data_IF_858647962107
#
_entry.id   IF_858647962107
#
_cell.length_a   1.000
_cell.length_b   1.000
_cell.length_c   1.000
_cell.angle_alpha   90.00
_cell.angle_beta   90.00
_cell.angle_gamma   90.00
#
_symmetry.space_group_name_H-M   'P 1'
#
loop_
_entity.id
_entity.type
_entity.pdbx_description
1 polymer ?
#
# COMPACT_ATOMS: atom_id res chain seq x y z
N UNK A 1 49.13 -17.29 24.60
CA UNK A 1 49.56 -18.12 25.87
C UNK A 1 49.65 -17.62 27.16
N UNK A 2 48.44 -18.76 28.24
CA UNK A 2 49.59 -18.64 29.51
C UNK A 2 49.65 -18.08 30.44
N UNK A 3 49.30 -17.73 31.68
CA UNK A 3 48.17 -18.36 32.29
C UNK A 3 48.92 -17.52 33.88
N UNK A 4 47.95 -17.96 35.48
CA UNK A 4 48.10 -18.06 36.44
C UNK A 4 48.35 -16.80 37.14
N UNK A 5 47.85 -16.14 38.25
CA UNK A 5 47.46 -16.67 39.63
C UNK A 5 47.54 -16.21 40.78
N UNK A 6 47.38 -16.18 42.14
CA UNK A 6 47.06 -17.16 42.79
C UNK A 6 45.49 -17.07 43.50
N UNK A 7 44.55 -18.26 44.05
CA UNK A 7 43.83 -18.39 45.47
C UNK A 7 44.78 -18.53 46.50
N UNK A 8 44.57 -18.21 48.18
CA UNK A 8 43.60 -19.92 48.48
C UNK A 8 42.45 -19.37 48.76
N UNK A 9 41.74 -20.62 49.12
CA UNK A 9 41.38 -21.63 50.39
C UNK A 9 40.76 -21.19 51.19
N UNK A 10 39.65 -22.04 51.82
CA UNK A 10 39.09 -23.20 51.95
C UNK A 10 37.75 -23.48 52.67
N UNK A 11 36.76 -23.80 51.98
CA UNK A 11 36.41 -25.56 52.39
C UNK A 11 35.67 -25.39 53.81
N UNK A 12 34.47 -25.63 54.18
CA UNK A 12 34.18 -27.33 53.96
C UNK A 12 32.54 -27.62 53.81
N UNK A 13 31.77 -28.49 53.47
CA UNK A 13 30.96 -29.44 53.81
C UNK A 13 29.78 -29.35 54.09
N UNK A 14 28.99 -30.18 54.03
CA UNK A 14 28.65 -31.66 53.85
C UNK A 14 27.04 -31.87 53.54
N UNK A 15 26.67 -33.01 53.17
CA UNK A 15 25.78 -33.56 53.35
C UNK A 15 24.26 -34.07 52.83
N UNK A 16 23.64 -34.33 51.99
CA UNK A 16 22.41 -34.97 51.47
C UNK A 16 21.04 -34.99 52.48
N UNK A 17 20.10 -35.29 52.39
CA UNK A 17 19.09 -35.96 52.39
C UNK A 17 17.67 -35.71 51.94
N UNK A 18 16.89 -36.84 51.00
CA UNK A 18 15.42 -37.15 50.68
C UNK A 18 14.56 -37.71 51.59
N UNK A 19 13.51 -37.16 52.20
CA UNK A 19 12.61 -37.84 52.75
C UNK A 19 11.54 -38.87 51.70
N UNK A 20 11.76 -39.79 52.13
CA UNK A 20 10.98 -40.98 52.02
C UNK A 20 10.32 -41.33 53.07
N UNK A 21 8.50 -41.87 52.87
CA UNK A 21 7.50 -41.62 53.76
C UNK A 21 7.91 -43.21 54.68
N UNK A 22 7.27 -42.77 56.09
CA UNK A 22 7.66 -43.72 57.02
C UNK A 22 5.98 -44.62 56.65
N UNK A 23 5.93 -45.70 57.03
CA UNK A 23 5.48 -47.05 57.94
C UNK A 23 5.25 -46.55 58.65
N UNK A 24 4.35 -46.79 59.53
CA UNK A 24 3.85 -47.25 61.42
C UNK A 24 3.77 -48.71 61.57
N UNK A 25 4.34 -49.33 62.93
CA UNK A 25 4.29 -50.09 63.77
C UNK A 25 3.86 -49.73 65.05
N UNK A 26 2.80 -49.63 65.69
CA UNK A 26 2.01 -51.18 66.67
C UNK A 26 2.37 -50.65 67.69
N UNK A 27 1.17 -50.25 68.74
CA UNK A 27 1.43 -50.44 69.90
C UNK A 27 0.02 -50.46 70.66
N UNK A 28 -0.77 -50.78 70.26
CA UNK A 28 -2.32 -50.56 71.41
C UNK A 28 -3.20 -51.39 70.60
N UNK A 29 -3.95 -52.36 71.24
CA UNK A 29 -4.46 -53.60 71.00
C UNK A 29 -5.71 -54.12 70.25
N UNK A 30 -5.11 -55.38 69.43
CA UNK A 30 -6.45 -56.38 69.01
C UNK A 30 -7.38 -56.74 69.86
N UNK A 31 -8.79 -56.62 69.23
CA UNK A 31 -9.63 -58.01 69.32
C UNK A 31 -10.37 -57.92 68.41
N UNK A 32 -10.35 -58.64 67.11
CA UNK A 32 -10.79 -59.70 66.55
C UNK A 32 -12.65 -60.07 67.00
N UNK A 33 -13.16 -59.98 66.25
CA UNK A 33 -13.66 -61.39 65.45
C UNK A 33 -14.98 -60.86 64.22
N UNK A 34 -14.34 -61.80 62.98
CA UNK A 34 -15.27 -61.87 61.81
C UNK A 34 -16.75 -62.46 62.42
N UNK A 35 -18.09 -61.45 61.61
CA UNK A 35 -19.10 -62.24 61.10
C UNK A 35 -20.31 -61.24 60.92
N UNK A 36 -21.13 -61.13 59.52
CA UNK A 36 -21.69 -62.02 59.12
C UNK A 36 -22.04 -61.79 57.60
N UNK A 37 -21.81 -61.91 56.39
CA UNK A 37 -22.60 -61.45 54.71
C UNK A 37 -24.40 -61.91 55.18
N UNK A 38 -24.93 -61.24 54.84
CA UNK A 38 -25.81 -61.45 53.61
C UNK A 38 -27.21 -62.23 53.72
N UNK A 39 -28.55 -61.64 53.89
CA UNK A 39 -29.03 -61.56 52.18
C UNK A 39 -29.74 -60.45 52.24
N UNK A 40 -29.77 -60.13 50.38
CA UNK A 40 -30.43 -59.75 49.66
C UNK A 40 -32.28 -60.05 50.28
N UNK A 41 -33.18 -58.56 50.22
CA UNK A 41 -34.28 -58.52 50.12
C UNK A 41 -34.29 -57.79 48.69
N UNK A 42 -35.79 -58.11 47.86
CA UNK A 42 -36.11 -57.92 46.57
C UNK A 42 -36.70 -56.55 46.03
N UNK A 43 -36.85 -56.13 45.07
CA UNK A 43 -37.71 -55.26 43.83
C UNK A 43 -38.42 -53.75 44.39
N UNK A 44 -38.11 -53.03 43.31
CA UNK A 44 -38.61 -51.60 42.45
C UNK A 44 -40.17 -51.38 43.23
N UNK A 45 -40.53 -50.30 42.12
CA UNK A 45 -40.39 -48.74 42.55
C UNK A 45 -41.76 -47.96 42.56
N UNK A 46 -42.22 -47.34 43.35
CA UNK A 46 -43.01 -45.91 43.12
C UNK A 46 -42.45 -44.32 43.46
N UNK A 47 -43.02 -43.80 42.43
CA UNK A 47 -42.97 -42.38 42.15
C UNK A 47 -43.44 -41.59 43.15
N UNK A 48 -43.63 -39.83 42.98
CA UNK A 48 -43.76 -38.54 43.26
C UNK A 48 -43.70 -38.56 45.19
N UNK A 49 -42.83 -36.80 44.37
CA UNK A 49 -43.28 -35.63 44.19
C UNK A 49 -42.62 -33.82 44.04
N UNK A 50 -42.25 -33.91 43.17
CA UNK A 50 -41.02 -32.34 43.58
C UNK A 50 -41.36 -31.03 44.55
N UNK A 51 -40.91 -30.19 44.37
CA UNK A 51 -40.82 -29.17 45.78
C UNK A 51 -41.82 -28.04 45.19
N UNK A 52 -42.28 -27.43 46.64
CA UNK A 52 -43.62 -26.09 46.56
C UNK A 52 -42.18 -25.52 47.08
N UNK A 53 -42.73 -23.74 46.09
CA UNK A 53 -42.41 -22.50 46.33
C UNK A 53 -43.00 -21.63 47.11
N UNK A 54 -42.55 -21.12 48.37
CA UNK A 54 -43.54 -20.29 48.82
C UNK A 54 -43.44 -18.71 48.81
N UNK A 55 -44.71 -18.84 47.99
CA UNK A 55 -45.31 -16.62 47.85
C UNK A 55 -45.35 -16.23 48.56
N UNK A 56 -44.04 -14.81 48.81
CA UNK A 56 -44.30 -13.67 49.87
C UNK A 56 -43.48 -12.81 48.90
N UNK A 57 -44.19 -11.81 48.60
CA UNK A 57 -43.68 -10.11 47.50
C UNK A 57 -43.37 -9.72 49.06
N UNK A 58 -42.20 -9.47 49.53
CA UNK A 58 -41.77 -8.44 50.13
C UNK A 58 -40.65 -7.15 48.55
N UNK A 59 -41.50 -6.18 48.55
CA UNK A 59 -41.28 -4.86 47.88
C UNK A 59 -39.59 -4.79 48.35
N UNK A 60 -38.37 -5.09 47.80
CA UNK A 60 -37.30 -5.33 48.31
C UNK A 60 -36.47 -3.59 47.38
N UNK A 61 -36.67 -2.39 48.47
CA UNK A 61 -35.82 -1.28 48.01
C UNK A 61 -34.70 -1.57 47.99
N UNK A 62 -33.93 -1.61 46.61
CA UNK A 62 -32.92 -2.10 45.76
C UNK A 62 -31.56 -1.32 46.62
N UNK A 63 -30.58 -1.67 47.13
CA UNK A 63 -29.70 -1.04 47.29
C UNK A 63 -29.19 -0.11 46.21
N UNK A 64 -29.04 1.15 46.44
CA UNK A 64 -28.12 1.83 45.20
C UNK A 64 -26.73 1.70 44.78
N UNK A 65 -25.96 1.72 43.49
CA UNK A 65 -24.58 0.91 43.17
C UNK A 65 -23.74 1.42 44.40
N UNK A 66 -23.13 0.21 44.64
CA UNK A 66 -22.01 0.80 46.30
C UNK A 66 -21.34 1.44 45.15
N UNK A 67 -20.93 2.37 46.21
CA UNK A 67 -19.69 3.74 45.39
C UNK A 67 -18.53 2.59 44.67
N UNK A 68 -17.94 1.49 45.39
CA UNK A 68 -16.85 1.36 44.89
C UNK A 68 -17.56 0.33 43.14
N UNK A 69 -18.60 0.13 43.23
CA UNK A 69 -18.46 -0.35 41.46
C UNK A 69 -18.66 1.09 40.83
N UNK A 70 -19.07 2.46 41.01
CA UNK A 70 -18.94 3.69 40.64
C UNK A 70 -17.65 3.68 39.92
N UNK A 71 -16.36 3.90 41.49
CA UNK A 71 -14.84 4.05 41.27
C UNK A 71 -14.21 2.69 40.11
N UNK A 72 -14.73 2.02 40.73
CA UNK A 72 -14.11 0.67 39.31
C UNK A 72 -15.04 0.67 38.20
N UNK A 73 -16.11 1.22 37.58
CA UNK A 73 -16.32 1.86 36.37
C UNK A 73 -15.63 2.63 36.09
N UNK A 74 -15.54 3.69 36.75
CA UNK A 74 -14.44 4.61 36.04
C UNK A 74 -13.15 4.40 35.60
N UNK A 75 -12.66 3.49 36.77
CA UNK A 75 -11.35 3.54 36.43
C UNK A 75 -10.98 2.41 34.83
N UNK A 76 -12.35 1.57 34.82
CA UNK A 76 -12.40 0.55 33.56
C UNK A 76 -12.64 1.69 32.52
N UNK A 77 -13.27 2.56 32.18
CA UNK A 77 -13.54 3.41 31.34
C UNK A 77 -11.96 4.31 31.18
N UNK A 78 -11.69 4.67 32.20
CA UNK A 78 -10.48 5.52 31.67
C UNK A 78 -9.28 4.22 31.04
N UNK A 79 -8.92 2.99 31.69
CA UNK A 79 -8.67 1.84 31.57
C UNK A 79 -8.69 1.56 29.69
N UNK A 80 -10.23 1.77 29.45
CA UNK A 80 -10.13 1.23 28.12
C UNK A 80 -10.13 2.65 27.11
N UNK A 81 -10.29 3.78 27.64
CA UNK A 81 -9.86 4.82 26.97
C UNK A 81 -8.54 5.13 26.80
N UNK A 82 -7.46 4.65 27.49
CA UNK A 82 -6.25 4.98 27.29
C UNK A 82 -5.36 3.52 26.09
N UNK A 83 -6.16 2.40 26.90
CA UNK A 83 -6.09 1.80 25.50
C UNK A 83 -6.13 1.66 24.30
N UNK A 84 -8.01 2.87 23.76
CA UNK A 84 -8.20 2.85 22.67
C UNK A 84 -7.29 4.22 22.16
N UNK A 85 -6.76 4.73 23.22
CA UNK A 85 -5.75 5.87 22.63
C UNK A 85 -4.58 5.36 22.06
N UNK A 86 -3.65 4.13 22.77
CA UNK A 86 -2.83 3.47 22.15
C UNK A 86 -3.65 2.73 21.02
N UNK A 87 -4.15 1.91 21.01
CA UNK A 87 -4.34 1.46 19.91
C UNK A 87 -4.30 2.44 18.33
N UNK A 88 -5.39 3.72 18.63
CA UNK A 88 -5.37 4.65 17.79
C UNK A 88 -3.74 4.94 17.62
N UNK A 89 -3.01 4.68 18.22
CA UNK A 89 -1.67 5.89 17.80
C UNK A 89 -0.79 4.69 17.73
N UNK A 90 -1.29 3.51 17.97
CA UNK A 90 -0.47 2.28 16.94
C UNK A 90 -0.62 2.25 15.45
N UNK A 91 -1.90 2.76 15.83
CA UNK A 91 -3.00 2.45 14.16
C UNK A 91 -2.44 4.04 13.13
N UNK A 92 -2.12 4.99 13.94
CA UNK A 92 -1.12 6.31 13.57
C UNK A 92 0.17 5.76 12.71
N UNK A 93 0.54 4.84 13.54
CA UNK A 93 2.35 4.58 13.29
C UNK A 93 2.52 2.98 12.45
N UNK A 94 1.04 2.40 12.42
CA UNK A 94 1.25 1.63 11.16
C UNK A 94 0.26 1.98 10.38
N UNK A 95 -0.64 2.69 10.19
CA UNK A 95 -1.12 3.24 9.20
C UNK A 95 -0.86 4.45 8.76
N UNK A 96 0.79 3.86 7.81
CA UNK A 96 0.92 4.49 6.67
C UNK A 96 -0.27 3.87 6.02
N UNK A 97 -1.00 4.95 5.31
CA UNK A 97 -2.39 4.13 4.28
C UNK A 97 -1.81 3.16 3.34
N UNK A 98 -1.82 2.46 3.42
CA UNK A 98 -2.28 1.44 2.38
C UNK A 98 -3.10 1.91 1.73
N UNK A 99 -2.91 3.41 1.05
CA UNK A 99 -3.37 4.04 -0.63
C UNK A 99 -3.05 3.17 -1.33
N UNK A 100 -3.26 2.23 -1.24
CA UNK A 100 -2.82 1.22 -2.32
C UNK A 100 -1.35 0.90 -2.81
N UNK A 101 -0.80 0.57 -2.41
CA UNK A 101 0.24 -0.38 -2.80
C UNK A 101 -0.33 -1.23 -3.47
N UNK A 102 -0.94 -0.83 -4.96
CA UNK A 102 -0.38 -1.30 -5.78
C UNK A 102 1.49 -1.44 -6.33
N UNK A 103 1.56 -2.05 -5.36
CA UNK A 103 2.71 -2.26 -6.46
C UNK A 103 2.02 -2.21 -7.66
N UNK A 104 2.39 -1.34 -8.66
CA UNK A 104 2.68 -1.28 -9.64
C UNK A 104 3.05 -2.62 -10.24
N UNK A 105 2.31 -3.27 -10.57
CA UNK A 105 2.42 -4.58 -11.18
C UNK A 105 2.21 -3.96 -12.94
N UNK A 106 3.25 -3.00 -12.73
CA UNK A 106 3.34 -2.81 -14.44
C UNK A 106 3.07 -3.81 -15.09
N UNK A 107 1.92 -3.68 -15.46
CA UNK A 107 1.71 -5.07 -16.62
C UNK A 107 2.21 -4.67 -17.75
N UNK A 108 2.95 -5.78 -17.50
CA UNK A 108 4.24 -5.99 -18.20
C UNK A 108 3.95 -5.31 -20.06
N UNK A 109 4.36 -4.00 -20.34
CA UNK A 109 3.82 -3.25 -21.67
C UNK A 109 4.55 -4.48 -22.50
N UNK A 110 3.45 -4.77 -23.60
CA UNK A 110 3.95 -5.68 -24.19
C UNK A 110 4.93 -4.88 -25.48
N UNK A 111 6.53 -5.34 -25.12
CA UNK A 111 7.57 -4.84 -25.67
C UNK A 111 7.57 -4.77 -27.39
N UNK A 112 7.56 -3.73 -27.66
CA UNK A 112 8.00 -3.56 -29.14
C UNK A 112 9.17 -4.53 -29.60
N UNK A 113 8.98 -5.51 -30.04
CA UNK A 113 10.07 -6.32 -30.75
C UNK A 113 10.96 -6.28 -32.11
N UNK A 114 10.16 -5.79 -32.81
CA UNK A 114 10.04 -5.59 -34.51
C UNK A 114 9.96 -3.87 -34.41
N UNK A 115 11.68 -3.07 -35.06
CA UNK A 115 11.24 -1.82 -35.38
C UNK A 115 10.58 -1.44 -36.31
N UNK A 116 10.08 -0.44 -36.56
CA UNK A 116 9.44 0.24 -37.78
C UNK A 116 10.80 1.17 -38.22
N UNK A 117 10.62 1.22 -39.62
CA UNK A 117 10.84 2.23 -40.36
C UNK A 117 10.46 3.98 -39.80
N UNK A 118 11.17 4.65 -39.81
CA UNK A 118 11.15 5.92 -39.38
C UNK A 118 10.35 6.83 -40.39
N UNK A 119 9.63 7.53 -39.72
CA UNK A 119 8.30 8.53 -40.78
C UNK A 119 8.47 9.73 -39.85
N UNK A 120 8.30 10.19 -40.99
CA UNK A 120 8.80 11.81 -40.48
C UNK A 120 8.09 12.33 -42.07
N UNK A 121 7.28 13.60 -41.43
CA UNK A 121 6.24 13.89 -42.11
C UNK A 121 6.30 15.72 -41.92
N UNK A 122 5.91 16.57 -42.74
CA UNK A 122 5.72 18.24 -42.18
C UNK A 122 4.65 18.60 -41.77
N UNK A 123 4.07 19.59 -41.36
CA UNK A 123 3.61 19.98 -40.22
C UNK A 123 2.36 19.92 -40.97
N UNK A 124 1.69 19.95 -42.25
CA UNK A 124 0.44 19.85 -42.70
C UNK A 124 -0.16 18.07 -43.04
N UNK A 125 0.39 17.07 -42.51
CA UNK A 125 0.53 15.47 -42.38
C UNK A 125 -0.45 15.50 -41.46
N UNK A 126 -1.05 14.17 -42.02
CA UNK A 126 -2.21 13.73 -41.40
C UNK A 126 -1.46 12.77 -40.14
N UNK A 127 -1.87 13.75 -38.97
CA UNK A 127 -1.79 13.17 -37.76
C UNK A 127 -2.20 11.92 -37.25
N UNK A 128 -3.50 11.42 -37.96
CA UNK A 128 -4.53 10.47 -37.67
C UNK A 128 -3.55 9.13 -38.07
N UNK A 129 -2.85 9.46 -38.97
CA UNK A 129 -1.89 8.50 -40.05
C UNK A 129 -0.25 7.75 -39.02
N UNK A 130 0.31 9.52 -38.01
CA UNK A 130 0.81 8.97 -37.11
C UNK A 130 0.31 8.54 -36.25
N UNK A 131 -0.38 8.49 -35.48
CA UNK A 131 -1.13 7.61 -34.12
C UNK A 131 -1.88 6.34 -34.31
N UNK A 132 -2.26 6.11 -35.92
CA UNK A 132 -2.60 4.83 -36.35
C UNK A 132 -1.41 3.99 -36.19
N UNK A 133 -0.05 4.30 -36.91
CA UNK A 133 1.11 3.45 -37.06
C UNK A 133 2.11 3.54 -35.22
N UNK A 134 1.18 4.74 -34.52
CA UNK A 134 2.10 4.35 -33.16
C UNK A 134 1.10 3.23 -32.75
N UNK A 135 0.21 2.94 -32.51
CA UNK A 135 -0.98 2.12 -32.28
C UNK A 135 -1.49 2.44 -31.08
N UNK A 136 -1.49 3.33 -30.18
CA UNK A 136 -1.59 4.21 -29.55
C UNK A 136 -2.32 5.92 -29.73
N UNK A 137 -2.58 6.49 -28.39
CA UNK A 137 -3.17 7.47 -28.77
C UNK A 137 -2.04 8.41 -28.57
N UNK A 138 -1.83 9.06 -29.30
CA UNK A 138 -0.58 10.75 -29.74
C UNK A 138 -0.82 11.93 -28.92
N UNK A 139 -0.38 12.52 -28.34
CA UNK A 139 -0.47 14.13 -27.67
C UNK A 139 -0.42 15.14 -28.73
N UNK A 140 -1.32 15.71 -29.25
CA UNK A 140 -1.05 17.17 -30.44
C UNK A 140 -1.39 18.54 -29.53
N UNK A 141 -1.48 18.99 -29.97
CA UNK A 141 -2.05 20.57 -29.89
C UNK A 141 -2.82 20.80 -30.97
N UNK A 142 -3.95 21.59 -30.71
CA UNK A 142 -4.84 22.09 -31.45
C UNK A 142 -5.01 23.50 -31.36
N UNK A 143 -4.60 23.97 -32.45
CA UNK A 143 -4.65 25.91 -32.48
C UNK A 143 -3.12 26.61 -31.85
N UNK A 144 -3.29 27.83 -31.54
CA UNK A 144 -2.37 28.19 -30.81
C UNK A 144 -0.79 28.24 -31.59
N UNK A 145 -0.63 26.99 -31.98
CA UNK A 145 1.24 27.53 -32.45
C UNK A 145 0.83 26.28 -33.96
N UNK A 146 2.18 26.79 -35.18
CA UNK A 146 2.20 26.30 -36.24
C UNK A 146 2.90 24.83 -36.04
N UNK A 147 2.59 23.68 -36.43
CA UNK A 147 2.94 22.63 -36.40
C UNK A 147 4.20 22.69 -37.35
N UNK A 148 5.36 22.21 -37.50
CA UNK A 148 6.28 22.36 -38.67
C UNK A 148 6.78 20.68 -39.05
N UNK A 149 6.97 19.95 -38.02
CA UNK A 149 7.64 18.93 -38.41
C UNK A 149 6.57 18.00 -37.24
N UNK A 150 6.46 16.89 -38.02
CA UNK A 150 6.27 15.42 -37.06
C UNK A 150 7.21 14.14 -37.59
N UNK A 151 7.83 13.24 -36.55
CA UNK A 151 8.28 12.12 -36.42
C UNK A 151 7.73 11.24 -35.80
N UNK A 152 8.00 9.77 -35.72
CA UNK A 152 7.89 8.72 -35.56
C UNK A 152 8.81 7.77 -35.86
N UNK A 153 9.36 7.39 -34.31
CA UNK A 153 10.60 6.26 -34.80
C UNK A 153 10.44 5.84 -33.35
N UNK A 154 11.41 4.51 -33.55
CA UNK A 154 11.69 3.61 -33.02
C UNK A 154 13.06 3.82 -32.19
N UNK A 155 13.48 3.53 -30.56
CA UNK A 155 14.18 3.82 -30.21
C UNK A 155 15.37 2.58 -28.93
N UNK A 156 16.29 1.99 -28.87
CA UNK A 156 16.77 0.51 -28.37
C UNK A 156 16.27 0.84 -27.23
N UNK A 157 15.70 0.25 -26.19
CA UNK A 157 15.23 0.19 -24.77
C UNK A 157 15.28 -0.79 -24.07
N UNK A 158 15.73 -1.43 -23.20
CA UNK A 158 16.13 -2.61 -22.18
C UNK A 158 15.65 -3.86 -23.12
N UNK A 159 16.51 -3.68 -24.19
CA UNK A 159 16.71 -5.35 -25.11
C UNK A 159 14.87 -5.53 -25.96
N UNK A 160 14.72 -4.30 -26.03
CA UNK A 160 13.19 -4.12 -27.10
C UNK A 160 13.82 -2.82 -27.65
N UNK A 161 12.21 -1.85 -28.38
CA UNK A 161 12.29 -0.99 -28.62
C UNK A 161 11.10 0.09 -27.86
N UNK A 162 11.21 1.50 -27.53
CA UNK A 162 10.87 2.66 -27.53
C UNK A 162 10.01 3.04 -28.64
N UNK A 163 9.19 3.33 -28.94
CA UNK A 163 8.29 4.01 -30.09
C UNK A 163 8.05 5.22 -29.89
N UNK A 164 8.55 6.34 -30.32
CA UNK A 164 8.27 7.95 -29.92
C UNK A 164 7.73 8.54 -31.02
N UNK A 165 6.74 9.35 -30.49
CA UNK A 165 6.72 10.94 -31.27
C UNK A 165 6.89 11.23 -31.05
N UNK A 166 7.67 12.52 -31.88
CA UNK A 166 7.68 14.06 -31.67
C UNK A 166 6.98 14.52 -33.17
N UNK A 167 6.13 16.16 -32.05
CA UNK A 167 5.58 16.91 -32.58
C UNK A 167 6.32 18.06 -32.38
N UNK A 168 7.44 19.14 -33.57
CA UNK A 168 7.68 20.63 -33.42
C UNK A 168 6.56 21.72 -33.54
N UNK A 169 6.01 22.02 -32.63
CA UNK A 169 5.62 23.75 -33.08
C UNK A 169 6.41 24.69 -32.99
N UNK A 170 5.76 25.84 -33.35
CA UNK A 170 6.97 26.93 -33.59
C UNK A 170 6.26 28.10 -32.88
N UNK A 171 6.88 28.66 -31.95
CA UNK A 171 6.38 30.33 -31.48
C UNK A 171 6.70 31.70 -32.42
N UNK A 172 6.16 32.27 -31.83
CA UNK A 172 6.32 33.81 -33.33
C UNK A 172 7.80 34.57 -33.37
N UNK A 173 8.56 33.67 -32.18
CA UNK A 173 9.71 34.24 -32.25
C UNK A 173 10.52 33.13 -32.61
N UNK A 174 10.23 32.15 -33.21
CA UNK A 174 11.08 30.64 -33.92
C UNK A 174 11.50 29.92 -32.89
N UNK A 175 11.26 29.98 -31.48
CA UNK A 175 11.63 29.05 -30.60
C UNK A 175 10.58 28.18 -30.87
N UNK A 176 10.90 26.71 -30.34
CA UNK A 176 10.03 25.63 -30.55
C UNK A 176 9.43 24.77 -29.45
N UNK A 177 8.00 24.65 -29.41
CA UNK A 177 7.35 23.88 -28.08
C UNK A 177 7.59 22.51 -28.83
N UNK A 178 8.28 21.67 -28.04
CA UNK A 178 8.09 19.92 -28.31
C UNK A 178 7.19 19.36 -27.59
N UNK A 179 6.23 18.51 -28.25
CA UNK A 179 5.24 17.45 -28.10
C UNK A 179 5.62 16.12 -27.99
N UNK A 180 5.56 15.54 -27.21
CA UNK A 180 6.11 13.57 -27.72
C UNK A 180 5.49 13.46 -26.92
N UNK A 181 5.14 11.87 -27.43
CA UNK A 181 4.61 10.43 -26.85
C UNK A 181 5.30 9.55 -27.46
N UNK A 182 5.27 8.72 -25.56
CA UNK A 182 6.51 7.53 -25.88
C UNK A 182 6.14 6.31 -25.41
N UNK A 183 6.37 5.40 -25.66
CA UNK A 183 5.70 4.02 -25.03
C UNK A 183 6.99 3.14 -25.55
N UNK A 184 7.11 2.22 -24.24
CA UNK A 184 6.30 1.63 -23.32
C UNK A 184 6.75 3.06 -22.57
N UNK A 185 5.97 3.35 -21.31
CA UNK A 185 5.68 3.95 -20.05
C UNK A 185 7.04 4.28 -19.43
N UNK A 186 8.01 3.00 -19.11
CA UNK A 186 9.22 2.99 -18.80
C UNK A 186 10.43 3.78 -19.37
N UNK A 187 9.95 3.80 -20.79
CA UNK A 187 10.99 4.64 -21.34
C UNK A 187 10.83 6.04 -21.24
N UNK A 188 10.72 6.35 -20.23
CA UNK A 188 10.54 8.08 -20.45
C UNK A 188 11.32 8.83 -19.71
N UNK A 189 12.55 8.20 -19.74
CA UNK A 189 14.56 8.53 -19.33
C UNK A 189 14.43 9.34 -20.85
N UNK A 190 13.90 8.36 -22.08
CA UNK A 190 14.60 8.83 -23.76
C UNK A 190 14.00 10.25 -23.44
N UNK A 191 13.10 10.96 -23.24
CA UNK A 191 11.92 11.68 -23.36
C UNK A 191 12.99 13.15 -23.44
N UNK A 192 12.83 14.20 -24.45
CA UNK A 192 14.21 14.97 -24.70
C UNK A 192 14.07 16.21 -23.44
N UNK A 193 15.36 16.42 -22.52
CA UNK A 193 15.20 17.24 -21.38
C UNK A 193 14.61 16.73 -20.06
N UNK A 194 14.40 14.75 -20.26
CA UNK A 194 14.00 14.83 -18.83
C UNK A 194 14.95 14.25 -18.03
N UNK A 195 16.26 13.51 -18.24
CA UNK A 195 17.28 13.34 -17.82
C UNK A 195 17.94 14.31 -16.70
N UNK A 196 18.08 16.07 -17.14
CA UNK A 196 18.22 16.84 -16.58
C UNK A 196 17.57 17.52 -15.89
N UNK A 197 16.14 16.98 -15.82
CA UNK A 197 15.35 18.32 -15.42
C UNK A 197 14.72 17.54 -13.58
N UNK A 198 14.78 18.33 -13.05
CA UNK A 198 13.86 18.34 -12.01
C UNK A 198 12.89 18.69 -11.36
N UNK A 199 11.71 17.48 -10.66
CA UNK A 199 10.75 17.44 -9.84
C UNK A 199 10.19 18.99 -9.27
N UNK A 200 9.50 19.66 -9.84
CA UNK A 200 8.58 21.05 -9.56
C UNK A 200 7.23 20.94 -8.80
N UNK A 201 7.34 20.93 -7.25
CA UNK A 201 5.81 20.97 -7.10
C UNK A 201 5.33 22.01 -7.00
N UNK A 202 5.47 22.80 -7.46
CA UNK A 202 4.80 24.34 -7.73
C UNK A 202 3.57 24.54 -7.87
N UNK A 203 2.77 23.39 -8.70
CA UNK A 203 1.44 23.40 -9.63
C UNK A 203 1.34 22.05 -9.72
N UNK A 204 -0.14 21.61 -9.96
CA UNK A 204 -0.55 20.56 -10.64
C UNK A 204 -1.28 20.77 -12.12
N UNK A 205 -0.52 20.26 -13.12
CA UNK A 205 -0.94 20.25 -14.53
C UNK A 205 -2.17 19.22 -14.77
N UNK A 206 -2.36 19.34 -16.04
CA UNK A 206 -3.35 18.49 -16.73
C UNK A 206 -2.88 18.62 -18.09
N UNK A 207 -2.82 17.73 -18.70
CA UNK A 207 -2.63 17.02 -20.21
C UNK A 207 -3.42 16.60 -21.03
N UNK A 208 -4.63 16.84 -21.74
CA UNK A 208 -4.98 16.08 -22.71
C UNK A 208 -6.07 15.85 -21.95
N UNK A 209 -6.53 16.31 -20.38
CA UNK A 209 -7.73 15.42 -19.38
C UNK A 209 -6.48 14.48 -18.47
N UNK A 210 -5.10 14.27 -18.35
CA UNK A 210 -4.69 13.32 -17.94
C UNK A 210 -3.66 14.29 -16.59
N UNK A 211 -3.51 14.16 -15.22
CA UNK A 211 -2.95 14.26 -14.24
C UNK A 211 -1.63 14.39 -14.80
N UNK A 212 -1.06 15.49 -14.82
CA UNK A 212 0.42 15.87 -15.15
C UNK A 212 1.76 16.69 -14.06
N UNK A 213 2.69 16.15 -14.29
CA UNK A 213 4.01 16.85 -13.03
C UNK A 213 4.58 17.40 -13.89
N UNK A 214 5.40 18.11 -13.39
CA UNK A 214 6.36 19.16 -13.59
C UNK A 214 7.60 18.95 -13.46
N UNK A 215 8.29 18.77 -14.62
CA UNK A 215 9.49 19.32 -14.04
C UNK A 215 10.46 20.58 -14.67
N UNK A 216 11.47 20.73 -14.23
CA UNK A 216 12.15 21.97 -14.77
C UNK A 216 13.25 21.53 -15.54
N UNK A 217 14.09 22.33 -16.42
CA UNK A 217 15.46 22.40 -16.75
C UNK A 217 16.01 24.07 -16.55
N UNK A 218 17.49 23.95 -17.13
CA UNK A 218 17.39 25.60 -16.91
C UNK A 218 17.03 26.12 -18.73
N UNK A 219 16.75 25.38 -19.73
CA UNK A 219 16.15 25.61 -20.87
C UNK A 219 14.95 25.61 -20.91
N UNK A 220 14.37 24.46 -20.29
CA UNK A 220 12.95 24.56 -20.40
C UNK A 220 11.77 23.67 -19.32
N UNK A 221 10.89 24.12 -19.08
CA UNK A 221 9.81 23.54 -18.28
C UNK A 221 9.02 22.33 -19.39
N UNK A 222 9.38 21.07 -18.45
CA UNK A 222 8.39 20.09 -19.34
C UNK A 222 7.33 19.70 -18.38
N UNK A 223 6.30 19.07 -19.19
CA UNK A 223 4.82 18.60 -17.97
C UNK A 223 4.96 17.30 -18.97
N UNK A 224 4.77 16.49 -18.14
CA UNK A 224 4.74 15.37 -18.75
C UNK A 224 3.33 14.58 -17.69
N UNK A 225 2.33 13.52 -18.01
CA UNK A 225 1.37 12.70 -17.99
C UNK A 225 1.40 11.59 -18.40
N UNK A 226 1.04 10.37 -17.67
CA UNK A 226 0.91 9.07 -18.29
C UNK A 226 -0.50 8.73 -18.49
N UNK A 227 -0.93 7.84 -19.44
CA UNK A 227 -2.04 7.00 -19.47
C UNK A 227 -1.98 5.84 -19.93
N UNK A 228 -2.32 4.49 -20.14
CA UNK A 228 -2.65 3.75 -20.60
C UNK A 228 -1.17 2.69 -21.19
N UNK A 229 0.08 3.09 -20.12
CA UNK A 229 0.97 2.88 -20.68
C UNK A 229 2.14 3.79 -21.69
N UNK A 230 1.65 4.96 -22.21
CA UNK A 230 1.81 5.79 -22.92
C UNK A 230 2.48 7.50 -21.77
N UNK A 231 3.65 7.32 -21.90
CA UNK A 231 4.00 9.15 -21.62
C UNK A 231 3.61 9.94 -22.43
N UNK A 232 3.04 11.17 -21.95
CA UNK A 232 2.98 12.24 -23.12
C UNK A 232 3.47 13.57 -22.45
N UNK A 233 4.88 14.33 -22.94
CA UNK A 233 5.02 15.13 -22.49
C UNK A 233 5.22 16.34 -23.35
N UNK A 234 4.70 18.17 -22.82
CA UNK A 234 5.03 19.01 -23.41
C UNK A 234 6.31 19.54 -23.14
N UNK A 235 7.30 19.83 -23.79
CA UNK A 235 8.64 20.37 -23.41
C UNK A 235 8.41 21.97 -24.07
N UNK A 236 8.50 23.11 -22.92
CA UNK A 236 8.21 24.47 -23.51
C UNK A 236 9.25 25.40 -23.00
N UNK A 237 9.79 26.21 -24.03
CA UNK A 237 11.34 26.82 -23.51
C UNK A 237 10.99 27.88 -22.45
N UNK A 238 11.75 27.88 -21.47
CA UNK A 238 11.78 29.32 -20.06
C UNK A 238 10.82 30.19 -20.50
N UNK A 239 11.35 30.77 -21.58
CA UNK A 239 11.19 32.03 -22.49
C UNK A 239 9.09 32.45 -22.06
N UNK A 240 8.50 30.82 -22.69
CA UNK A 240 7.48 30.66 -23.05
C UNK A 240 6.41 30.22 -21.42
N UNK A 241 6.78 30.35 -20.86
CA UNK A 241 6.55 29.47 -19.58
C UNK A 241 5.20 30.19 -19.47
N UNK A 242 4.73 31.65 -19.32
CA UNK A 242 3.50 32.40 -19.06
C UNK A 242 3.04 31.67 -19.88
N UNK A 243 3.03 30.96 -21.27
CA UNK A 243 2.19 30.90 -22.19
C UNK A 243 1.71 29.54 -22.19
N UNK A 244 2.67 28.48 -21.56
CA UNK A 244 2.15 27.06 -21.04
C UNK A 244 0.52 26.69 -20.53
N UNK A 245 0.01 27.52 -19.46
CA UNK A 245 -0.68 27.01 -19.28
C UNK A 245 -1.98 27.02 -19.75
N UNK A 246 -1.92 28.04 -20.91
CA UNK A 246 -2.86 28.72 -22.13
C UNK A 246 -2.73 27.25 -23.15
N UNK A 247 -1.28 26.76 -23.91
CA UNK A 247 -1.29 25.73 -24.18
C UNK A 247 -1.44 24.32 -24.35
N UNK A 248 -1.11 24.36 -22.65
CA UNK A 248 -2.08 23.11 -22.13
C UNK A 248 -3.48 22.63 -22.02
N UNK A 249 -4.36 23.71 -21.88
CA UNK A 249 -5.13 23.73 -22.29
C UNK A 249 -6.08 22.95 -24.24
N UNK A 250 -5.16 23.52 -24.50
CA UNK A 250 -5.03 23.21 -26.74
C UNK A 250 -4.79 21.75 -26.62
N UNK A 251 -4.24 21.35 -25.84
CA UNK A 251 -3.35 19.36 -25.52
C UNK A 251 -4.50 18.54 -25.78
N UNK A 252 -4.50 17.78 -26.68
CA UNK A 252 -5.42 16.75 -27.04
C UNK A 252 -4.94 15.03 -27.54
N UNK A 253 -5.53 14.14 -27.07
CA UNK A 253 -5.17 12.60 -27.07
C UNK A 253 -5.47 12.00 -28.02
N UNK A 254 -4.87 12.19 -29.49
CA UNK A 254 -5.62 11.59 -31.02
C UNK A 254 -5.65 10.38 -30.83
N UNK A 255 -6.69 9.99 -31.29
CA UNK A 255 -6.80 8.32 -31.44
C UNK A 255 -6.41 7.57 -32.38
N UNK A 256 -5.53 6.59 -32.42
CA UNK A 256 -5.63 6.03 -33.49
C UNK A 256 -6.71 5.28 -34.17
N UNK A 257 -7.13 5.61 -35.52
CA UNK A 257 -8.51 5.41 -36.58
C UNK A 257 -8.10 3.92 -36.73
N UNK A 258 -9.07 3.66 -36.11
CA UNK A 258 -9.41 2.20 -35.87
C UNK A 258 -9.22 1.87 -38.06
N UNK A 259 -8.89 0.58 -38.61
CA UNK A 259 -8.74 0.03 -39.56
C UNK A 259 -10.29 -0.25 -40.59
N UNK A 260 -10.86 0.39 -40.95
CA UNK A 260 -12.18 0.49 -41.34
C UNK A 260 -13.23 0.66 -40.39
N UNK A 261 -13.87 2.28 -40.49
CA UNK A 261 -14.99 2.46 -40.54
C UNK A 261 -14.95 3.99 -41.30
#
# INVERSE_FOLDING_TARGET
MLGRGPSPRREQGNGSAHPQPRSAPQGMPRDVVNQSRVPKQTEKPRDVLPPQEALTNEEAVKPGPKRWVVILRRVMIGLLGTLALALVYIFLLLGEPDSMAVESVSVPADPIRVPMAAMEAPGEADLSALAASFGKPILALYGGLNLQKCSLYDTAFQGAYARRTTLHYTFDDGQTLLVESIRPAQAVALLEGASQARLSLSNIYALAGVDAVRMDNAQNTIIFGEKEGVVYAVNCPTSHRDDLAALLKQTTLLQPKAPGT
#
